data_IF_497215780452
#
_entry.id   IF_497215780452
#
_cell.length_a   1.000
_cell.length_b   1.000
_cell.length_c   1.000
_cell.angle_alpha   90.00
_cell.angle_beta   90.00
_cell.angle_gamma   90.00
#
_symmetry.space_group_name_H-M   'P 1'
#
loop_
_entity.id
_entity.type
_entity.pdbx_description
1 polymer ?
#
# COMPACT_ATOMS: atom_id res chain seq x y z
N UNK A 1 8.54 -25.52 -20.29
CA UNK A 1 8.46 -24.31 -19.81
C UNK A 1 8.29 -23.93 -18.31
N UNK A 2 9.01 -23.40 -17.71
CA UNK A 2 9.31 -23.39 -16.18
C UNK A 2 8.66 -21.83 -16.22
N UNK A 3 7.72 -21.40 -15.35
CA UNK A 3 7.02 -20.70 -15.34
C UNK A 3 7.25 -20.03 -13.72
N UNK A 4 8.31 -19.38 -14.13
CA UNK A 4 8.96 -18.26 -12.78
C UNK A 4 7.63 -17.88 -12.26
N UNK A 5 7.41 -19.01 -10.46
CA UNK A 5 6.15 -18.19 -9.99
C UNK A 5 6.60 -17.05 -9.07
N UNK A 6 5.85 -15.67 -9.99
CA UNK A 6 6.67 -14.24 -9.49
C UNK A 6 6.79 -13.96 -7.96
N UNK A 7 6.34 -14.71 -7.15
CA UNK A 7 6.51 -14.87 -5.69
C UNK A 7 7.04 -15.76 -4.97
N UNK A 8 8.46 -15.96 -5.56
CA UNK A 8 9.16 -16.84 -5.22
C UNK A 8 9.98 -15.63 -4.04
N UNK A 9 9.68 -15.18 -2.41
CA UNK A 9 10.59 -14.67 -1.89
C UNK A 9 11.88 -15.61 -1.31
N UNK A 10 13.22 -15.15 -1.10
CA UNK A 10 14.30 -16.41 -0.46
C UNK A 10 14.07 -15.30 1.04
N UNK A 11 14.15 -15.78 2.10
CA UNK A 11 13.95 -15.26 3.46
C UNK A 11 15.68 -14.89 3.48
N UNK A 12 15.88 -13.58 3.73
CA UNK A 12 16.93 -13.52 4.18
C UNK A 12 16.71 -12.62 5.69
N UNK A 13 18.27 -12.39 6.71
CA UNK A 13 17.80 -12.03 7.66
C UNK A 13 17.44 -10.55 7.86
N UNK A 14 17.67 -10.11 6.83
CA UNK A 14 17.24 -8.44 6.47
C UNK A 14 16.16 -8.75 6.65
N UNK A 15 15.44 -9.44 5.33
CA UNK A 15 14.18 -9.71 4.89
C UNK A 15 13.17 -10.33 6.41
N UNK A 16 13.38 -10.80 6.70
CA UNK A 16 12.95 -11.23 8.25
C UNK A 16 12.27 -10.01 9.10
N UNK A 17 13.61 -9.08 9.38
CA UNK A 17 13.74 -8.64 9.99
C UNK A 17 12.87 -7.37 9.61
N UNK A 18 12.94 -6.63 8.88
CA UNK A 18 11.77 -5.62 7.68
C UNK A 18 10.54 -6.27 7.72
N UNK A 19 10.47 -7.79 7.40
CA UNK A 19 9.01 -7.56 7.64
C UNK A 19 8.07 -7.80 9.21
N UNK A 20 9.20 -7.68 10.69
CA UNK A 20 8.64 -7.52 11.26
C UNK A 20 7.98 -6.11 12.17
N UNK A 21 9.36 -5.92 11.16
CA UNK A 21 9.29 -3.84 11.78
C UNK A 21 8.07 -3.53 11.07
N UNK A 22 7.37 -3.74 9.85
CA UNK A 22 6.40 -3.65 8.83
C UNK A 22 5.27 -3.87 9.59
N UNK A 23 4.88 -5.06 10.06
CA UNK A 23 4.07 -5.59 10.69
C UNK A 23 3.48 -5.23 11.58
N UNK A 24 4.43 -5.10 12.62
CA UNK A 24 4.25 -4.37 13.73
C UNK A 24 3.64 -2.70 13.80
N UNK A 25 4.37 -1.85 12.83
CA UNK A 25 3.75 -0.43 12.14
C UNK A 25 2.58 -0.80 12.01
N UNK A 26 2.07 -1.90 10.90
CA UNK A 26 1.04 -1.68 10.42
C UNK A 26 -0.38 -2.35 11.30
N UNK A 27 -0.18 -3.07 12.73
CA UNK A 27 -1.05 -3.26 13.44
C UNK A 27 -1.28 -2.06 14.43
N UNK A 28 -0.28 -1.46 14.31
CA UNK A 28 -0.26 0.00 15.88
C UNK A 28 -0.90 1.12 14.29
N UNK A 29 -1.27 0.89 13.10
CA UNK A 29 -1.87 2.20 12.31
C UNK A 29 -0.87 3.00 12.26
N UNK A 30 0.25 3.13 11.93
CA UNK A 30 1.69 3.97 11.70
C UNK A 30 1.63 3.58 10.10
N UNK A 31 1.68 5.29 10.04
CA UNK A 31 2.13 5.65 8.57
C UNK A 31 3.64 4.95 8.24
N UNK A 32 4.20 4.65 7.00
CA UNK A 32 5.27 3.78 7.20
C UNK A 32 6.09 4.80 5.34
N UNK A 33 6.71 4.62 5.16
CA UNK A 33 7.79 4.95 3.83
C UNK A 33 8.93 4.26 3.79
N UNK A 34 8.69 3.07 2.59
CA UNK A 34 9.68 2.27 2.32
C UNK A 34 10.43 3.21 1.07
N UNK A 35 11.68 3.01 1.89
CA UNK A 35 12.20 3.93 0.97
C UNK A 35 14.11 2.89 0.46
N UNK A 36 14.38 3.24 -1.04
CA UNK A 36 15.69 2.38 -1.44
C UNK A 36 15.56 2.37 -3.00
N UNK A 37 16.48 1.88 -3.83
CA UNK A 37 16.07 1.47 -4.93
C UNK A 37 15.50 0.45 -5.40
N UNK A 38 15.32 0.97 -7.18
CA UNK A 38 14.45 -0.16 -7.91
C UNK A 38 14.82 -1.72 -7.51
N UNK A 39 13.88 -2.12 -7.63
CA UNK A 39 14.02 -3.89 -6.99
C UNK A 39 15.35 -4.55 -5.98
N UNK A 40 15.33 -3.73 -5.27
CA UNK A 40 15.83 -3.76 -3.72
C UNK A 40 14.45 -4.52 -2.77
N UNK A 41 13.13 -5.11 -3.67
CA UNK A 41 12.25 -6.16 -3.21
C UNK A 41 11.53 -5.15 -2.12
N UNK A 42 11.15 -4.09 -2.09
CA UNK A 42 10.10 -3.09 -1.06
C UNK A 42 8.41 -3.64 -1.21
N UNK A 43 8.23 -3.69 -2.93
CA UNK A 43 6.66 -4.46 -2.90
C UNK A 43 6.81 -5.80 -2.42
N UNK A 44 7.59 -6.61 -2.60
CA UNK A 44 7.78 -7.88 -2.66
C UNK A 44 7.56 -8.61 -0.66
N UNK A 45 8.19 -6.93 0.32
CA UNK A 45 7.92 -7.30 1.26
C UNK A 45 6.39 -7.09 1.90
N UNK A 46 6.06 -6.05 0.74
CA UNK A 46 4.61 -5.53 1.66
C UNK A 46 3.64 -6.91 1.20
N UNK A 47 3.79 -7.38 0.24
CA UNK A 47 3.16 -8.63 -0.33
C UNK A 47 3.28 -9.74 0.18
N UNK A 48 4.66 -9.82 1.33
CA UNK A 48 5.04 -11.22 1.73
C UNK A 48 4.04 -10.82 3.14
N UNK A 49 4.30 -9.59 3.58
CA UNK A 49 3.22 -9.44 5.07
C UNK A 49 1.66 -9.65 4.99
N UNK A 50 1.30 -9.55 3.58
CA UNK A 50 0.14 -10.01 3.39
C UNK A 50 -0.41 -11.42 3.98
N UNK A 51 0.68 -12.44 3.69
CA UNK A 51 0.09 -13.82 4.07
C UNK A 51 0.00 -13.70 5.70
N UNK A 52 0.64 -13.04 6.42
CA UNK A 52 0.20 -13.06 7.82
C UNK A 52 -0.75 -12.03 8.38
N UNK A 53 -1.39 -11.41 7.38
CA UNK A 53 -2.13 -10.34 7.51
C UNK A 53 -4.25 -10.80 7.07
N UNK A 54 -4.27 -12.11 7.37
CA UNK A 54 -5.70 -12.67 6.65
C UNK A 54 -6.87 -11.50 7.01
N UNK A 55 -6.92 -10.50 8.06
CA UNK A 55 -7.77 -10.21 8.42
C UNK A 55 -7.94 -8.72 7.89
N UNK A 56 -6.66 -8.32 6.78
CA UNK A 56 -6.45 -6.90 5.89
C UNK A 56 -6.29 -7.43 4.48
N UNK A 57 -6.84 -6.35 3.95
CA UNK A 57 -6.67 -6.56 2.66
C UNK A 57 -5.75 -5.43 2.11
N UNK A 58 -4.83 -5.34 0.72
CA UNK A 58 -3.74 -4.31 0.51
C UNK A 58 -4.81 -4.09 -0.77
N UNK A 59 -4.47 -2.67 -0.76
CA UNK A 59 -4.89 -2.08 -2.20
C UNK A 59 -3.57 -1.15 -2.40
N UNK A 60 -3.10 -1.47 -3.82
CA UNK A 60 -2.24 -0.84 -4.41
C UNK A 60 -2.43 0.29 -5.37
N UNK A 61 -1.73 0.90 -5.28
CA UNK A 61 -1.84 2.51 -5.80
C UNK A 61 -0.19 2.72 -6.46
N UNK A 62 -0.57 2.53 -8.17
CA UNK A 62 0.57 3.26 -8.71
C UNK A 62 0.64 4.54 -9.25
N UNK A 63 1.16 5.15 -8.64
CA UNK A 63 1.90 6.90 -8.76
C UNK A 63 2.04 6.42 -10.30
N UNK A 64 1.95 7.86 -11.54
CA UNK A 64 2.53 8.12 -12.46
C UNK A 64 2.36 9.39 -12.43
N UNK A 65 3.24 10.27 -13.62
CA UNK A 65 3.18 11.66 -13.38
C UNK A 65 1.72 12.71 -13.84
N UNK A 66 0.78 11.45 -14.02
CA UNK A 66 -0.79 11.88 -14.42
C UNK A 66 -1.86 11.70 -13.21
N UNK A 67 -1.28 10.62 -12.13
CA UNK A 67 -2.03 10.45 -11.48
C UNK A 67 -2.64 11.75 -10.62
N UNK A 68 -3.75 11.96 -10.28
CA UNK A 68 -4.52 13.21 -9.63
C UNK A 68 -5.14 12.77 -8.53
N UNK A 69 -5.49 13.80 -7.41
CA UNK A 69 -6.25 13.23 -6.51
C UNK A 69 -7.81 12.91 -6.57
N UNK A 70 -8.29 13.08 -7.28
CA UNK A 70 -9.69 12.49 -8.27
C UNK A 70 -9.45 11.10 -7.95
N UNK A 71 -8.17 10.43 -8.95
CA UNK A 71 -7.94 9.34 -9.54
C UNK A 71 -7.31 8.21 -8.10
N UNK A 72 -6.81 8.89 -7.01
CA UNK A 72 -6.71 8.02 -5.40
C UNK A 72 -8.01 8.04 -4.92
N UNK A 73 -9.45 9.20 -5.04
CA UNK A 73 -10.61 8.93 -3.83
C UNK A 73 -11.50 7.85 -5.17
N UNK A 74 -11.29 7.72 -6.35
CA UNK A 74 -11.57 6.95 -7.40
C UNK A 74 -11.16 5.39 -6.80
N UNK A 75 -10.02 5.22 -7.19
CA UNK A 75 -9.44 4.01 -6.61
C UNK A 75 -9.74 3.34 -5.17
N UNK A 76 -9.71 4.41 -3.94
CA UNK A 76 -10.31 4.14 -2.89
C UNK A 76 -11.91 3.77 -2.55
N UNK A 77 -12.53 4.22 -3.64
CA UNK A 77 -13.58 3.95 -3.54
C UNK A 77 -14.11 3.12 -4.23
N UNK A 78 -13.34 2.31 -5.26
CA UNK A 78 -13.43 0.87 -5.48
C UNK A 78 -13.52 -0.60 -4.56
N UNK A 79 -12.85 -0.18 -3.17
CA UNK A 79 -12.82 -1.28 -2.50
C UNK A 79 -13.07 -0.72 -1.03
N UNK A 80 -13.37 0.33 -1.02
CA UNK A 80 -14.26 1.02 0.40
C UNK A 80 -15.69 1.63 0.29
N UNK A 81 -16.69 2.06 0.90
CA UNK A 81 -17.89 2.45 0.61
C UNK A 81 -18.13 3.61 1.90
N UNK A 82 -19.39 4.61 1.42
CA UNK A 82 -19.82 5.59 2.59
C UNK A 82 -20.30 4.87 3.77
N UNK A 83 -20.12 4.55 4.97
CA UNK A 83 -21.13 4.24 6.33
C UNK A 83 -21.44 5.22 6.68
N UNK A 84 -22.47 5.57 7.14
CA UNK A 84 -23.24 6.64 8.54
C UNK A 84 -22.35 6.11 9.39
N UNK A 85 -21.59 6.49 10.56
CA UNK A 85 -21.20 6.76 11.42
C UNK A 85 -21.78 7.17 12.77
N UNK A 86 -21.60 7.34 13.80
CA UNK A 86 -22.01 7.94 15.13
C UNK A 86 -21.58 9.48 15.09
N UNK A 87 -20.56 9.79 14.19
CA UNK A 87 -19.29 11.09 14.11
C UNK A 87 -19.36 11.38 12.87
N UNK A 88 -20.65 10.53 11.68
CA UNK A 88 -21.08 11.76 9.95
C UNK A 88 -20.31 10.71 9.39
N UNK A 89 -20.21 10.83 8.20
CA UNK A 89 -20.06 9.68 7.29
C UNK A 89 -18.85 9.55 7.39
N UNK A 90 -18.01 8.16 7.00
CA UNK A 90 -16.92 7.35 7.28
C UNK A 90 -16.72 6.23 5.87
N UNK A 91 -15.64 6.73 5.49
CA UNK A 91 -15.41 5.71 4.43
C UNK A 91 -14.35 4.50 5.07
N UNK A 92 -15.18 3.56 4.73
CA UNK A 92 -14.99 1.93 5.15
C UNK A 92 -14.90 0.88 4.28
N UNK A 93 -13.72 0.32 4.58
CA UNK A 93 -13.72 -1.06 3.17
C UNK A 93 -14.86 -1.97 3.33
N UNK A 94 -15.64 -2.49 2.02
CA UNK A 94 -16.95 -3.11 1.74
C UNK A 94 -16.84 -4.64 2.20
N UNK A 95 -15.65 -5.16 2.45
CA UNK A 95 -15.31 -6.70 2.58
C UNK A 95 -15.19 -6.51 4.45
N UNK A 96 -15.48 -5.44 5.24
CA UNK A 96 -15.44 -6.02 6.45
C UNK A 96 -13.67 -6.02 7.40
N UNK A 97 -13.29 -5.97 6.07
CA UNK A 97 -11.90 -6.07 6.58
C UNK A 97 -10.84 -5.11 6.86
N UNK A 98 -9.51 -4.65 7.19
CA UNK A 98 -8.70 -3.70 7.64
C UNK A 98 -8.20 -3.19 6.02
N UNK A 99 -7.62 -2.13 5.97
CA UNK A 99 -7.01 -2.13 4.48
C UNK A 99 -5.47 -1.25 4.33
N UNK A 100 -5.12 -1.94 4.06
CA UNK A 100 -3.42 -1.22 3.89
C UNK A 100 -3.56 -0.61 2.41
N UNK A 101 -3.45 0.77 2.02
CA UNK A 101 -3.36 1.45 1.26
C UNK A 101 -2.03 1.61 0.86
N UNK A 102 -1.65 0.99 -0.17
CA UNK A 102 0.44 0.59 -0.99
C UNK A 102 0.53 1.72 -1.81
N UNK A 103 1.03 2.69 -1.53
CA UNK A 103 1.54 3.82 -2.73
C UNK A 103 2.42 3.35 -3.60
N UNK A 104 3.05 2.79 -4.82
CA UNK A 104 4.40 2.63 -5.55
C UNK A 104 4.42 4.02 -6.03
N UNK A 105 5.26 4.16 -6.36
CA UNK A 105 6.06 4.87 -7.51
C UNK A 105 5.70 6.82 -7.27
N UNK A 106 5.30 6.96 -5.86
CA UNK A 106 4.93 8.47 -5.06
C UNK A 106 5.58 9.13 -5.91
N UNK A 107 7.21 9.32 -6.27
CA UNK A 107 8.21 9.88 -6.49
C UNK A 107 8.15 10.39 -7.73
N UNK A 108 7.20 9.64 -8.45
CA UNK A 108 6.76 10.40 -10.11
C UNK A 108 5.72 11.12 -10.35
N UNK A 109 4.72 11.64 -9.20
CA UNK A 109 4.05 12.96 -9.16
C UNK A 109 4.82 14.14 -9.35
N UNK A 110 3.91 14.53 -10.65
CA UNK A 110 4.07 16.08 -11.51
C UNK A 110 4.16 17.43 -10.01
N UNK A 111 5.63 17.77 -9.82
CA UNK A 111 5.42 19.05 -8.95
C UNK A 111 4.79 19.87 -9.92
N UNK A 112 3.55 20.91 -9.23
CA UNK A 112 3.35 22.05 -9.96
C UNK A 112 4.46 23.32 -10.10
N UNK A 113 4.10 24.31 -10.91
CA UNK A 113 5.03 25.41 -11.05
C UNK A 113 5.48 26.19 -9.22
N UNK A 114 5.02 25.97 -8.84
CA UNK A 114 5.22 25.98 -7.06
C UNK A 114 6.28 24.92 -6.43
N UNK A 115 5.98 24.12 -7.31
CA UNK A 115 6.81 22.82 -6.29
C UNK A 115 6.48 21.97 -5.48
N UNK A 116 4.75 21.74 -5.13
CA UNK A 116 3.95 21.73 -4.64
C UNK A 116 3.21 20.25 -5.75
N UNK A 117 2.81 19.19 -4.59
CA UNK A 117 2.27 18.04 -5.36
C UNK A 117 1.29 17.39 -4.35
N UNK A 118 -0.01 17.65 -5.45
CA UNK A 118 -1.26 17.83 -5.64
C UNK A 118 -2.39 16.41 -6.03
#
# INVERSE_FOLDING_TARGET
SKIFKSNFMVPTHETARNSIILLDAVLENRFIILCGPPGCGKSMLIHNIKALLLSWDILTIHFSSTTTSDDLLRYILQSCEYKKGAHGQMLCPKNGKNLIIFCDELNLSQQDEYGTQS
#
